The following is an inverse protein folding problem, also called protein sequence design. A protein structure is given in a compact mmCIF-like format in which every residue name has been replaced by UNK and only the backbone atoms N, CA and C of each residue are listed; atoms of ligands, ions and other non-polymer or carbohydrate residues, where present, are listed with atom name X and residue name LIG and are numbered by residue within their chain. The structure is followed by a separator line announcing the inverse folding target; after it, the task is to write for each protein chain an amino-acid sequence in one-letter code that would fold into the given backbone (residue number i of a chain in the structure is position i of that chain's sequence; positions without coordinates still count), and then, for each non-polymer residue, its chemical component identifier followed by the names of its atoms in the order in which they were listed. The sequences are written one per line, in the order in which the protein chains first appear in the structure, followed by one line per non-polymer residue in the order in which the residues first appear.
data_IF_122935064800
#
_entry.id   IF_122935064800
#
_cell.length_a   1.000
_cell.length_b   1.000
_cell.length_c   1.000
_cell.angle_alpha   90.00
_cell.angle_beta   90.00
_cell.angle_gamma   90.00
#
_symmetry.space_group_name_H-M   'P 1'
#
loop_
_entity.id
_entity.type
_entity.pdbx_description
1 polymer ?
#
# COMPACT_ATOMS: atom_id res chain seq x y z
N UNK A 1 -8.26 10.11 2.39
CA UNK A 1 -8.86 11.23 1.55
C UNK A 1 -9.50 10.20 0.61
N UNK A 2 -10.89 10.75 0.22
CA UNK A 2 -11.68 10.15 -0.07
C UNK A 2 -11.84 9.88 -1.98
N UNK A 3 -11.01 11.03 -2.32
CA UNK A 3 -10.94 10.80 -3.84
C UNK A 3 -10.03 9.77 -4.33
N UNK A 4 -9.42 9.34 -3.46
CA UNK A 4 -9.14 8.02 -4.21
C UNK A 4 -9.61 7.26 -4.75
N UNK A 5 -11.44 7.05 -4.47
CA UNK A 5 -12.65 5.92 -4.81
C UNK A 5 -12.70 6.23 -6.00
N UNK A 6 -12.51 7.98 -6.29
CA UNK A 6 -12.87 8.02 -7.77
C UNK A 6 -12.21 8.07 -8.96
N UNK A 7 -10.89 7.57 -8.71
CA UNK A 7 -10.30 6.87 -9.31
C UNK A 7 -9.64 5.32 -9.65
N UNK A 8 -10.76 5.02 -8.64
CA UNK A 8 -10.74 3.21 -8.48
C UNK A 8 -9.68 2.86 -7.73
N UNK A 9 -8.93 3.55 -6.91
CA UNK A 9 -8.12 3.35 -5.93
C UNK A 9 -8.30 3.12 -4.65
N UNK A 10 -7.52 2.45 -3.83
CA UNK A 10 -7.38 1.89 -2.92
C UNK A 10 -6.27 2.46 -2.48
N UNK A 11 -6.19 3.09 -1.00
CA UNK A 11 -4.70 3.31 -0.09
C UNK A 11 -5.20 2.19 1.43
N UNK A 12 -4.00 1.03 1.52
CA UNK A 12 -4.23 0.11 2.06
C UNK A 12 -3.27 0.52 3.08
N UNK A 13 -3.52 1.02 4.26
CA UNK A 13 -2.94 0.70 5.70
C UNK A 13 -3.18 -0.19 6.63
N UNK A 14 -2.62 -1.36 6.80
CA UNK A 14 -3.08 -2.50 7.65
C UNK A 14 -3.34 -1.98 9.06
N UNK A 15 -3.00 -0.88 9.89
CA UNK A 15 -3.33 -0.66 11.20
C UNK A 15 -4.34 0.41 10.95
N UNK A 16 -4.81 1.12 11.83
CA UNK A 16 -5.64 2.27 12.13
C UNK A 16 -4.74 3.16 13.01
N UNK A 17 -3.89 2.48 13.75
CA UNK A 17 -3.08 3.66 14.36
C UNK A 17 -1.23 3.93 13.71
N UNK A 18 -0.89 4.87 13.44
CA UNK A 18 -0.04 5.90 13.18
C UNK A 18 0.83 5.55 14.09
N UNK A 19 1.73 4.07 14.14
CA UNK A 19 2.85 3.55 14.52
C UNK A 19 3.89 4.31 14.22
N UNK A 20 4.45 4.87 14.73
CA UNK A 20 6.25 5.54 14.24
C UNK A 20 6.99 4.46 13.32
N UNK A 21 6.67 3.26 13.73
CA UNK A 21 7.43 1.88 12.49
C UNK A 21 6.52 0.88 12.80
N UNK A 22 6.63 0.19 11.42
CA UNK A 22 5.86 -1.00 11.06
C UNK A 22 5.87 -2.04 12.09
N UNK A 23 7.14 -2.27 12.47
CA UNK A 23 7.83 -2.71 14.05
C UNK A 23 6.86 -2.94 15.16
N UNK A 24 6.31 -2.01 15.24
CA UNK A 24 5.81 -2.29 16.68
C UNK A 24 4.33 -3.21 17.06
N UNK A 25 3.87 -2.94 15.92
CA UNK A 25 2.25 -4.41 15.65
C UNK A 25 2.60 -5.64 16.20
N UNK A 26 2.00 -6.25 16.80
CA UNK A 26 1.45 -7.35 17.24
C UNK A 26 1.00 -8.17 16.40
N UNK A 27 1.35 -9.67 16.13
CA UNK A 27 0.92 -10.61 15.01
C UNK A 27 0.03 -10.73 14.93
N UNK A 28 -1.13 -10.44 16.30
CA UNK A 28 -2.25 -10.40 16.74
C UNK A 28 -3.22 -9.48 15.34
N UNK A 29 -2.78 -8.03 16.07
CA UNK A 29 -3.12 -6.64 15.26
C UNK A 29 -2.98 -6.73 13.81
N UNK A 30 -2.08 -7.44 13.63
CA UNK A 30 -1.80 -7.68 11.67
C UNK A 30 -2.88 -8.45 11.18
N UNK A 31 -3.29 -9.87 11.81
CA UNK A 31 -4.00 -10.66 11.10
C UNK A 31 -5.70 -10.03 11.29
N UNK A 32 -5.90 -9.27 12.65
CA UNK A 32 -7.12 -8.92 12.10
C UNK A 32 -7.21 -7.29 11.36
N UNK A 33 -6.34 -6.62 11.27
CA UNK A 33 -5.91 -5.61 10.31
C UNK A 33 -6.21 -6.25 8.62
N UNK A 34 -5.73 -7.27 8.50
CA UNK A 34 -5.60 -7.94 7.13
C UNK A 34 -6.88 -8.68 6.79
N UNK A 35 -7.77 -8.79 7.70
CA UNK A 35 -8.85 -9.18 7.87
C UNK A 35 -9.52 -7.85 7.92
N UNK A 36 -10.08 -7.06 7.70
CA UNK A 36 -10.65 -5.44 7.99
C UNK A 36 -10.18 -5.44 6.36
N UNK A 37 -9.40 -5.10 5.99
CA UNK A 37 -8.60 -4.82 4.56
C UNK A 37 -9.44 -5.95 3.62
N UNK A 38 -9.17 -6.81 3.97
CA UNK A 38 -9.61 -7.38 3.14
C UNK A 38 -11.36 -7.54 2.69
N UNK A 39 -11.85 -7.24 3.64
CA UNK A 39 -13.30 -7.02 3.69
C UNK A 39 -13.75 -5.67 3.04
N UNK A 40 -12.73 -4.53 3.58
CA UNK A 40 -13.05 -3.32 2.68
C UNK A 40 -12.58 -3.16 0.88
N UNK A 41 -11.86 -4.17 0.84
CA UNK A 41 -11.25 -4.19 -0.88
C UNK A 41 -12.86 -5.16 -1.65
N UNK A 42 -13.20 -6.47 -0.88
CA UNK A 42 -14.15 -6.56 -1.34
C UNK A 42 -15.71 -6.01 -1.73
N UNK A 43 -15.89 -5.33 -0.59
CA UNK A 43 -16.85 -4.11 -0.70
C UNK A 43 -16.55 -2.81 -1.35
N UNK A 44 -15.22 -2.51 -1.69
CA UNK A 44 -15.54 -1.65 -2.53
C UNK A 44 -14.43 -1.86 -3.94
N UNK A 45 -14.53 -2.89 -4.63
CA UNK A 45 -13.85 -3.23 -5.81
C UNK A 45 -12.73 -2.52 -6.38
N UNK A 46 -11.53 -2.13 -5.80
CA UNK A 46 -10.92 -1.54 -6.72
C UNK A 46 -10.10 -2.39 -7.54
N UNK A 47 -9.77 -1.09 -8.63
CA UNK A 47 -8.66 -2.25 -9.91
C UNK A 47 -7.51 -1.86 -9.22
N UNK A 48 -7.03 -1.04 -8.12
CA UNK A 48 -5.46 -0.95 -7.83
C UNK A 48 -5.49 -1.01 -6.59
N UNK A 49 -4.96 -1.54 -5.05
CA UNK A 49 -4.77 -1.16 -4.03
C UNK A 49 -2.97 -0.75 -3.85
N UNK A 50 -2.87 0.45 -3.34
CA UNK A 50 -1.74 0.93 -2.68
C UNK A 50 -1.28 0.76 -1.63
N UNK A 51 0.25 0.16 -1.76
CA UNK A 51 0.54 -0.19 0.07
C UNK A 51 1.74 1.31 0.32
N UNK A 52 1.64 1.78 1.66
CA UNK A 52 2.35 2.63 1.42
C UNK A 52 3.67 2.01 2.65
N UNK A 53 4.48 1.79 1.80
CA UNK A 53 5.74 1.34 2.11
C UNK A 53 5.79 -0.23 1.76
N UNK A 54 7.14 -0.58 1.41
CA UNK A 54 7.47 -1.96 1.33
C UNK A 54 7.73 -2.71 2.26
N UNK A 55 8.27 -2.83 3.66
CA UNK A 55 7.99 -3.54 4.90
C UNK A 55 6.13 -4.13 5.13
N UNK A 56 5.25 -2.74 4.88
CA UNK A 56 4.33 -3.18 5.05
C UNK A 56 3.88 -4.57 3.70
N UNK A 57 3.84 -4.12 2.59
CA UNK A 57 3.65 -5.17 1.39
C UNK A 57 4.29 -6.49 2.09
N UNK A 58 5.53 -6.55 2.38
CA UNK A 58 6.72 -7.43 1.93
C UNK A 58 5.95 -8.50 3.45
N UNK A 59 5.50 -7.89 4.91
CA UNK A 59 5.01 -8.70 5.64
C UNK A 59 3.89 -9.57 5.60
N UNK A 60 2.93 -8.36 4.28
CA UNK A 60 1.61 -9.01 4.34
C UNK A 60 1.71 -9.91 3.43
N UNK A 61 2.33 -10.01 2.13
CA UNK A 61 2.39 -11.03 1.25
C UNK A 61 3.61 -12.24 1.63
N UNK A 62 4.89 -12.11 2.62
CA UNK A 62 5.76 -12.79 3.10
C UNK A 62 6.34 -12.79 2.01
N UNK A 63 6.47 -11.86 1.11
CA UNK A 63 7.43 -11.61 0.10
C UNK A 63 8.90 -11.10 0.27
N UNK A 64 9.37 -11.24 -0.71
CA UNK A 64 10.82 -10.26 -0.55
C UNK A 64 11.04 -9.57 -1.40
N UNK A 65 9.96 -9.61 -2.35
CA UNK A 65 10.40 -8.58 -3.31
C UNK A 65 11.03 -7.01 -2.62
N UNK A 66 11.84 -6.41 -3.36
CA UNK A 66 12.39 -5.15 -3.17
C UNK A 66 11.86 -3.86 -4.14
N UNK A 67 12.16 -2.58 -3.74
CA UNK A 67 11.65 -2.03 -4.38
C UNK A 67 10.36 -1.17 -4.33
N UNK A 68 9.73 0.07 -4.94
CA UNK A 68 8.44 0.52 -4.94
C UNK A 68 8.05 0.26 -6.38
N UNK A 69 6.78 -0.11 -6.70
CA UNK A 69 6.28 -0.10 -7.77
C UNK A 69 4.86 -1.27 -7.78
N UNK A 70 4.96 -1.65 -9.16
CA UNK A 70 3.99 -2.80 -9.51
C UNK A 70 4.34 -4.33 -8.48
N UNK A 71 3.66 -4.96 -8.36
CA UNK A 71 3.77 -6.19 -7.58
C UNK A 71 3.05 -7.21 -8.35
N UNK A 72 3.34 -8.68 -8.43
CA UNK A 72 2.60 -9.43 -9.13
C UNK A 72 1.34 -10.23 -8.58
N UNK A 73 1.43 -9.97 -6.99
CA UNK A 73 0.35 -10.54 -6.04
C UNK A 73 -1.04 -9.62 -7.04
N UNK A 74 -2.27 -10.59 -6.55
CA UNK A 74 -3.64 -9.77 -6.75
C UNK A 74 -4.34 -9.88 -5.58
N UNK A 75 -5.04 -8.75 -4.77
CA UNK A 75 -5.76 -8.93 -3.66
C UNK A 75 -7.24 -8.93 -4.15
N UNK A 76 -8.01 -9.87 -3.44
CA UNK A 76 -9.49 -9.69 -3.76
C UNK A 76 -10.14 -9.50 -5.06
N UNK A 77 -8.97 -9.43 -6.09
CA UNK A 77 -9.22 -9.28 -7.94
C UNK A 77 -8.51 -7.49 -8.33
N UNK A 78 -8.29 -7.27 -7.20
CA UNK A 78 -7.21 -6.05 -6.99
C UNK A 78 -5.69 -5.73 -7.72
N UNK A 79 -5.31 -5.36 -8.87
CA UNK A 79 -4.11 -5.23 -8.56
C UNK A 79 -3.07 -4.83 -7.61
N UNK A 80 -2.14 -5.05 -7.56
CA UNK A 80 -0.81 -4.55 -5.79
C UNK A 80 0.15 -3.49 -6.56
N UNK A 81 0.15 -2.26 -5.84
CA UNK A 81 1.36 -1.24 -5.93
C UNK A 81 1.76 -1.13 -4.61
N UNK A 82 3.19 -0.62 -4.90
CA UNK A 82 3.87 -0.38 -3.45
C UNK A 82 4.44 1.28 -3.82
N UNK A 83 3.71 1.96 -3.17
CA UNK A 83 4.70 3.40 -3.12
C UNK A 83 5.45 3.36 -1.65
N UNK A 84 6.51 4.37 -1.63
CA UNK A 84 7.51 4.86 -0.60
C UNK A 84 6.50 5.61 0.17
N UNK A 85 7.27 5.34 1.65
CA UNK A 85 6.21 5.42 3.35
C UNK A 85 7.14 7.21 2.85
N UNK A 86 5.65 8.05 2.89
CA UNK A 86 6.48 9.85 2.84
C UNK A 86 7.14 10.36 4.21
N UNK A 87 6.58 9.47 5.10
CA UNK A 87 7.48 9.58 6.93
C UNK A 87 8.73 10.18 6.47
N UNK A 88 9.33 11.24 7.47
CA UNK A 88 10.86 11.09 7.02
C UNK A 88 12.19 10.40 8.06
N UNK A 89 11.95 9.31 8.05
CA UNK A 89 12.21 8.02 8.51
C UNK A 89 12.65 7.14 7.82
N UNK A 90 12.09 7.55 6.43
CA UNK A 90 12.76 6.86 5.10
C UNK A 90 14.08 7.55 4.49
N UNK A 91 14.76 6.74 4.89
CA UNK A 91 16.54 7.38 4.58
C UNK A 91 16.38 7.16 3.36
N UNK A 92 15.92 6.13 2.56
CA UNK A 92 16.06 5.64 1.48
C UNK A 92 15.63 6.71 0.07
N UNK A 93 14.92 7.51 0.64
CA UNK A 93 14.24 8.86 -0.01
C UNK A 93 14.23 10.02 0.31
N UNK A 94 15.20 10.41 0.10
CA UNK A 94 15.71 11.85 1.16
C UNK A 94 14.65 13.57 0.62
N UNK A 95 14.37 13.20 -0.67
CA UNK A 95 13.10 14.32 -1.22
C UNK A 95 12.16 14.14 -1.48
N UNK A 96 11.02 14.93 -1.40
CA UNK A 96 9.39 15.06 -1.78
C UNK A 96 9.13 14.52 -3.04
N UNK A 97 10.39 15.38 -3.89
CA UNK A 97 10.36 14.67 -5.33
C UNK A 97 10.52 13.55 -5.66
N UNK A 98 11.42 12.55 -5.04
CA UNK A 98 11.78 11.44 -5.24
C UNK A 98 10.74 10.25 -5.01
N UNK A 99 9.68 10.76 -4.00
CA UNK A 99 8.63 10.03 -3.56
C UNK A 99 7.25 10.20 -4.58
N UNK A 100 7.06 11.23 -5.16
CA UNK A 100 6.14 12.35 -6.05
C UNK A 100 6.41 10.77 -7.38
N UNK A 101 7.30 10.80 -8.00
CA UNK A 101 7.68 10.02 -9.07
C UNK A 101 6.62 8.69 -9.07
N UNK A 102 6.50 7.89 -7.81
CA UNK A 102 5.99 6.88 -7.27
C UNK A 102 4.23 6.88 -7.18
N UNK A 103 4.23 8.07 -6.91
CA UNK A 103 2.51 8.33 -6.69
C UNK A 103 1.75 8.54 -8.67
N UNK A 104 2.75 9.39 -8.98
CA UNK A 104 2.61 9.91 -10.62
C UNK A 104 2.48 8.20 -11.41
N UNK A 105 3.67 7.47 -11.29
CA UNK A 105 3.33 5.90 -11.73
C UNK A 105 2.33 4.59 -11.20
N UNK A 106 1.70 5.11 -9.93
CA UNK A 106 0.51 4.93 -9.34
C UNK A 106 -0.62 5.15 -10.10
N UNK A 107 -1.13 6.39 -10.57
CA UNK A 107 -1.85 6.98 -11.05
C UNK A 107 -1.70 6.29 -13.12
N UNK A 108 -0.68 6.07 -13.37
CA UNK A 108 -0.46 5.76 -14.73
C UNK A 108 -0.95 4.07 -14.71
N UNK A 109 -0.42 3.35 -13.49
CA UNK A 109 -0.90 1.82 -13.06
C UNK A 109 -2.11 1.65 -13.33
N UNK A 110 -3.14 2.75 -12.37
CA UNK A 110 -4.09 2.60 -12.05
C UNK A 110 -5.55 3.06 -13.38
N UNK A 111 -4.72 3.95 -14.64
CA UNK A 111 -5.07 4.14 -15.95
C UNK A 111 -5.15 2.92 -16.86
N UNK A 112 -3.94 1.84 -17.22
CA UNK A 112 -3.58 1.03 -17.63
C UNK A 112 -4.90 -0.47 -17.40
N UNK A 113 -5.88 -0.27 -16.82
CA UNK A 113 -6.83 -0.89 -16.75
C UNK A 113 -8.07 -1.06 -16.54
#
# INVERSE_FOLDING_TARGET
DQRLAEFGLALANLCPRPTRAASELTAKEYEEGKAALAQKIRATCPKVVAFVGLTVYQRFFRSKSRGAGAKPEILEGARVFVVPNPSGLNATYPGFRDKLVWFERLREFADEG
#
